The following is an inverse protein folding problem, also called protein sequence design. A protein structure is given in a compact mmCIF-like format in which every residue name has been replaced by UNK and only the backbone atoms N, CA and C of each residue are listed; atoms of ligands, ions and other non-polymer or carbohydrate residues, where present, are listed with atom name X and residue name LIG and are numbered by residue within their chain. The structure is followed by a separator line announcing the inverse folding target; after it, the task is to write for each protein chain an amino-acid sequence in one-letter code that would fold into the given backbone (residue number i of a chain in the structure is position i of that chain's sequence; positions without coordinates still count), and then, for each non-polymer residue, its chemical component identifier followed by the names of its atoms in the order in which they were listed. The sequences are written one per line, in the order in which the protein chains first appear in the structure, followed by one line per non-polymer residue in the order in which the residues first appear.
data_IF_210756591594
#
_entry.id   IF_210756591594
#
_cell.length_a   1.000
_cell.length_b   1.000
_cell.length_c   1.000
_cell.angle_alpha   90.00
_cell.angle_beta   90.00
_cell.angle_gamma   90.00
#
_symmetry.space_group_name_H-M   'P 1'
#
loop_
_entity.id
_entity.type
_entity.pdbx_description
1 polymer ?
#
# COMPACT_ATOMS: atom_id res chain seq x y z
N UNK A 1 4.79 10.11 -3.37
CA UNK A 1 3.65 10.62 -4.40
C UNK A 1 2.42 11.35 -3.98
N UNK A 2 2.45 11.14 -2.84
CA UNK A 2 1.02 12.73 -2.18
C UNK A 2 1.22 13.86 -2.02
N UNK A 3 2.67 13.99 -2.16
CA UNK A 3 3.45 15.38 -2.39
C UNK A 3 3.35 16.05 -3.79
N UNK A 4 3.50 14.96 -4.90
CA UNK A 4 3.28 15.38 -6.48
C UNK A 4 1.90 15.68 -6.49
N UNK A 5 1.29 14.56 -6.72
CA UNK A 5 -0.29 14.43 -6.48
C UNK A 5 -0.74 16.12 -5.96
N UNK A 6 -0.52 16.02 -5.05
CA UNK A 6 -1.08 17.08 -4.34
C UNK A 6 -0.43 18.75 -4.64
N UNK A 7 0.27 19.04 -5.31
CA UNK A 7 1.31 19.92 -5.69
C UNK A 7 0.20 20.00 -7.75
N UNK A 8 -0.04 18.69 -8.22
CA UNK A 8 -0.90 19.03 -9.07
C UNK A 8 -2.59 19.25 -9.22
N UNK A 9 -2.50 19.16 -7.91
CA UNK A 9 -4.28 19.68 -7.39
C UNK A 9 -4.80 17.78 -8.09
N UNK A 10 -4.49 16.80 -7.81
CA UNK A 10 -4.90 15.37 -8.16
C UNK A 10 -5.30 14.45 -7.31
N UNK A 11 -4.59 14.91 -5.61
CA UNK A 11 -5.01 13.81 -4.82
C UNK A 11 -6.18 13.47 -4.72
N UNK A 12 -7.25 14.42 -4.31
CA UNK A 12 -8.86 14.33 -4.52
C UNK A 12 -8.98 13.07 -5.62
N UNK A 13 -8.72 12.94 -6.56
CA UNK A 13 -8.53 11.74 -7.62
C UNK A 13 -8.66 11.05 -7.35
N UNK A 14 -7.77 10.94 -6.75
CA UNK A 14 -6.98 9.67 -6.39
C UNK A 14 -7.44 9.31 -5.19
N UNK A 15 -7.54 9.47 -4.18
CA UNK A 15 -8.87 9.29 -2.77
C UNK A 15 -10.33 9.18 -3.01
N UNK A 16 -10.83 9.51 -3.85
CA UNK A 16 -12.36 9.68 -4.06
C UNK A 16 -12.94 8.49 -4.91
N UNK A 17 -11.53 8.82 -6.08
CA UNK A 17 -11.82 7.81 -7.15
C UNK A 17 -12.87 8.72 -8.63
N UNK A 18 -12.33 8.47 -9.76
CA UNK A 18 -13.27 8.44 -11.13
C UNK A 18 -14.30 7.78 -11.17
N UNK A 19 -15.54 7.84 -11.54
CA UNK A 19 -16.28 6.66 -11.79
C UNK A 19 -17.12 7.31 -12.83
N UNK A 20 -17.07 6.53 -14.59
CA UNK A 20 -17.74 6.78 -15.38
C UNK A 20 -19.35 6.58 -15.32
N UNK A 21 -20.15 7.53 -15.96
CA UNK A 21 -21.52 7.85 -15.56
C UNK A 21 -21.37 6.75 -16.97
N UNK A 22 -22.87 6.08 -16.68
CA UNK A 22 -23.58 4.94 -17.52
C UNK A 22 -24.48 5.60 -18.58
N UNK A 23 -25.17 6.97 -17.85
CA UNK A 23 -26.06 7.72 -19.25
C UNK A 23 -25.00 9.25 -19.39
N UNK A 24 -24.60 9.36 -20.44
CA UNK A 24 -23.99 10.32 -20.98
C UNK A 24 -24.80 11.12 -21.21
N UNK A 25 -26.68 11.31 -22.24
CA UNK A 25 -27.47 11.67 -22.63
C UNK A 25 -27.91 12.43 -21.89
N UNK A 26 -28.63 12.18 -20.49
CA UNK A 26 -29.21 13.22 -19.85
C UNK A 26 -28.30 13.97 -19.13
N UNK A 27 -26.61 14.62 -19.50
CA UNK A 27 -25.94 15.54 -18.86
C UNK A 27 -26.29 16.68 -19.23
N UNK A 28 -26.46 17.93 -18.49
CA UNK A 28 -26.22 19.05 -18.78
C UNK A 28 -24.95 19.83 -19.61
N UNK A 29 -24.96 20.53 -20.29
CA UNK A 29 -23.51 20.73 -20.50
C UNK A 29 -21.88 21.39 -19.33
N UNK A 30 -22.75 21.91 -18.74
CA UNK A 30 -22.17 22.22 -17.00
C UNK A 30 -21.86 20.81 -16.08
N UNK A 31 -22.56 19.84 -16.57
CA UNK A 31 -21.88 18.46 -16.06
C UNK A 31 -21.06 17.73 -16.73
N UNK A 32 -21.35 17.57 -18.25
CA UNK A 32 -19.83 17.27 -19.22
C UNK A 32 -18.65 17.42 -18.97
N UNK A 33 -18.71 19.27 -18.86
CA UNK A 33 -17.57 19.80 -18.55
C UNK A 33 -16.64 19.40 -17.08
N UNK A 34 -17.38 19.09 -16.19
CA UNK A 34 -16.97 18.80 -14.90
C UNK A 34 -16.50 17.14 -15.23
N UNK A 35 -17.65 16.28 -15.89
CA UNK A 35 -16.98 15.09 -15.90
C UNK A 35 -15.50 14.49 -17.07
N UNK A 36 -15.14 16.06 -17.81
CA UNK A 36 -14.47 15.42 -18.94
C UNK A 36 -12.90 16.26 -17.59
N UNK A 37 -12.90 17.23 -17.05
CA UNK A 37 -12.21 17.58 -16.19
C UNK A 37 -11.60 16.02 -15.17
N UNK A 38 -12.62 15.62 -14.89
CA UNK A 38 -12.31 14.41 -13.93
C UNK A 38 -11.59 13.43 -14.19
N UNK A 39 -12.05 12.89 -16.01
CA UNK A 39 -11.74 11.85 -16.11
C UNK A 39 -10.16 12.47 -16.85
N UNK A 40 -10.14 13.97 -17.18
CA UNK A 40 -8.63 14.06 -17.40
C UNK A 40 -7.58 13.81 -16.09
N UNK A 41 -8.02 14.67 -15.08
CA UNK A 41 -7.65 14.57 -13.73
C UNK A 41 -7.02 12.87 -13.31
N UNK A 42 -8.19 12.66 -13.60
CA UNK A 42 -7.64 11.16 -13.33
C UNK A 42 -6.88 9.85 -14.22
N UNK A 43 -6.76 10.32 -15.45
CA UNK A 43 -5.58 10.11 -16.38
C UNK A 43 -4.41 10.97 -15.83
N UNK A 44 -4.26 12.06 -15.84
CA UNK A 44 -3.53 12.42 -15.62
C UNK A 44 -2.56 11.99 -14.07
N UNK A 45 -3.29 12.03 -12.90
CA UNK A 45 -3.17 11.21 -11.89
C UNK A 45 -2.27 9.55 -12.40
N UNK A 46 -3.10 9.01 -13.18
CA UNK A 46 -2.81 7.56 -13.40
C UNK A 46 -1.06 7.83 -14.25
N UNK A 47 -1.17 8.75 -14.98
CA UNK A 47 0.35 8.67 -16.19
C UNK A 47 1.39 9.72 -14.46
N UNK A 48 1.04 10.37 -14.15
CA UNK A 48 2.19 10.46 -12.76
C UNK A 48 2.40 9.37 -11.96
N UNK A 49 1.10 8.67 -11.46
CA UNK A 49 1.94 7.12 -10.93
C UNK A 49 2.82 6.43 -11.47
N UNK A 50 2.41 5.96 -12.98
CA UNK A 50 3.52 5.39 -13.83
C UNK A 50 4.95 5.90 -13.94
N UNK A 51 4.61 7.20 -14.11
CA UNK A 51 6.10 8.24 -14.13
C UNK A 51 6.90 7.41 -12.94
N UNK A 52 6.77 7.31 -11.76
CA UNK A 52 6.98 7.55 -10.38
C UNK A 52 7.67 6.11 -9.85
N UNK A 53 7.35 4.85 -11.14
CA UNK A 53 7.41 3.15 -10.44
C UNK A 53 8.90 2.75 -11.19
N UNK A 54 9.73 1.73 -10.68
CA UNK A 54 9.87 0.68 -11.19
C UNK A 54 9.09 0.37 -12.13
N UNK A 55 9.89 -0.70 -13.65
CA UNK A 55 9.59 -1.65 -14.22
C UNK A 55 8.86 -2.47 -13.55
N UNK A 56 9.50 -3.13 -12.46
CA UNK A 56 8.57 -4.88 -11.82
C UNK A 56 7.28 -3.76 -10.72
N UNK A 57 7.27 -2.99 -10.27
CA UNK A 57 5.82 -2.02 -9.68
C UNK A 57 5.02 -1.71 -10.35
N UNK A 58 5.57 -1.21 -11.90
CA UNK A 58 4.70 -0.86 -13.15
C UNK A 58 3.99 -1.81 -13.65
N UNK A 59 4.75 -2.68 -13.63
CA UNK A 59 3.83 -4.00 -14.62
C UNK A 59 2.59 -4.91 -13.70
N UNK A 60 2.98 -4.59 -12.54
CA UNK A 60 1.81 -4.95 -11.39
C UNK A 60 0.24 -3.96 -11.54
N UNK A 61 0.83 -2.90 -12.16
CA UNK A 61 -0.74 -1.78 -12.06
C UNK A 61 -1.27 -1.41 -13.53
N UNK A 62 0.19 -2.06 -14.77
CA UNK A 62 -0.13 -1.37 -15.96
C UNK A 62 -1.67 -1.47 -16.62
N UNK A 63 -2.31 -2.68 -15.97
CA UNK A 63 -3.77 -2.72 -16.62
C UNK A 63 -4.66 -1.82 -15.86
N UNK A 64 -4.34 -1.16 -14.72
CA UNK A 64 -5.15 -0.38 -14.59
C UNK A 64 -5.64 0.92 -14.93
N UNK A 65 -6.82 1.29 -15.36
CA UNK A 65 -7.71 1.85 -15.93
C UNK A 65 -7.80 3.39 -15.54
N UNK A 66 -7.69 3.44 -14.10
CA UNK A 66 -8.15 4.20 -12.88
C UNK A 66 -7.15 4.23 -11.89
N UNK A 67 -6.68 6.26 -11.57
CA UNK A 67 -5.57 6.13 -11.03
C UNK A 67 -5.87 5.50 -9.49
N UNK A 68 -7.20 5.70 -8.80
CA UNK A 68 -7.81 4.88 -7.64
C UNK A 68 -7.09 3.12 -7.48
N UNK A 69 -7.66 2.98 -8.37
CA UNK A 69 -7.15 1.19 -8.39
C UNK A 69 -5.77 0.97 -8.45
N UNK A 70 -4.96 1.62 -9.25
CA UNK A 70 -3.60 1.78 -9.15
C UNK A 70 -2.82 1.92 -8.28
N UNK A 71 -3.76 3.36 -7.32
CA UNK A 71 -3.20 3.86 -5.98
C UNK A 71 -3.09 2.32 -4.60
N UNK A 72 -4.26 1.53 -5.00
CA UNK A 72 -4.88 0.94 -3.65
C UNK A 72 -3.74 -0.31 -4.05
N UNK A 73 -3.81 -0.66 -4.85
CA UNK A 73 -2.16 -1.57 -5.51
C UNK A 73 -1.44 -1.47 -4.51
N UNK A 74 -0.73 -0.18 -5.12
CA UNK A 74 0.86 0.30 -4.68
C UNK A 74 0.55 0.43 -2.96
N UNK A 75 -0.86 0.74 -3.07
CA UNK A 75 -0.51 0.94 -1.08
C UNK A 75 -0.45 -0.70 -0.27
N UNK A 76 -1.47 -1.42 -0.88
CA UNK A 76 -0.68 -3.01 -0.59
C UNK A 76 0.20 -3.07 -0.33
N UNK A 77 1.06 -3.15 -1.76
CA UNK A 77 2.43 -3.37 -2.24
C UNK A 77 3.17 -2.75 -1.03
N UNK A 78 3.37 -1.64 -0.63
CA UNK A 78 3.62 -1.00 0.81
C UNK A 78 3.52 -1.64 1.98
N UNK A 79 2.40 -2.22 2.12
CA UNK A 79 1.95 -3.06 3.46
C UNK A 79 2.84 -3.98 3.25
N UNK A 80 2.48 -4.71 2.61
CA UNK A 80 3.17 -5.95 2.58
C UNK A 80 4.63 -6.37 2.75
N UNK A 81 5.24 -5.10 1.49
CA UNK A 81 6.86 -4.91 2.23
C UNK A 81 7.24 -4.51 3.38
N UNK A 82 6.31 -3.54 3.85
CA UNK A 82 6.81 -3.62 5.43
C UNK A 82 6.72 -4.63 6.50
N UNK A 83 5.43 -5.36 6.43
CA UNK A 83 5.22 -6.83 6.91
C UNK A 83 6.59 -7.57 6.92
N UNK A 84 6.45 -7.97 5.18
CA UNK A 84 7.88 -8.32 5.23
C UNK A 84 9.06 -7.91 5.74
N UNK A 85 9.69 -6.87 5.50
CA UNK A 85 11.00 -6.26 6.63
C UNK A 85 11.00 -6.66 7.72
N UNK A 86 9.72 -6.32 8.90
CA UNK A 86 9.51 -6.45 10.00
C UNK A 86 9.08 -8.03 10.64
N UNK A 87 9.23 -8.95 9.54
CA UNK A 87 9.12 -10.34 9.64
C UNK A 87 10.42 -10.95 9.70
N UNK A 88 11.22 -9.97 8.92
CA UNK A 88 12.92 -10.84 8.71
C UNK A 88 13.29 -10.04 10.26
N UNK A 89 13.34 -8.70 10.80
CA UNK A 89 13.77 -8.45 11.95
C UNK A 89 13.59 -9.34 12.92
N UNK A 90 12.05 -9.36 12.74
CA UNK A 90 11.87 -10.76 14.12
C UNK A 90 12.46 -12.15 13.92
N UNK A 91 12.59 -12.46 12.73
CA UNK A 91 13.22 -13.64 12.87
C UNK A 91 15.00 -13.94 13.13
N UNK A 92 15.58 -12.47 12.76
CA UNK A 92 17.16 -12.36 12.86
C UNK A 92 17.02 -12.31 14.40
N UNK A 93 16.00 -11.54 15.34
CA UNK A 93 16.10 -11.32 16.62
C UNK A 93 15.68 -12.42 17.63
N UNK A 94 14.73 -13.48 16.97
CA UNK A 94 14.66 -14.59 17.39
C UNK A 94 15.82 -15.91 17.48
N UNK A 95 16.56 -15.79 16.32
CA UNK A 95 17.84 -17.05 16.11
C UNK A 95 18.85 -15.77 16.57
N UNK A 96 18.90 -14.75 17.09
CA UNK A 96 20.10 -14.64 17.98
C UNK A 96 19.59 -14.19 19.68
N UNK A 97 18.48 -14.77 19.95
CA UNK A 97 18.05 -14.84 21.04
C UNK A 97 18.36 -16.24 21.73
N UNK A 98 19.47 -15.14 23.06
CA UNK A 98 20.04 -16.75 24.08
C UNK A 98 19.41 -16.15 25.57
N UNK A 99 19.67 -17.13 26.30
CA UNK A 99 19.70 -16.99 27.56
C UNK A 99 20.75 -15.59 28.17
N UNK A 100 20.03 -14.56 28.82
CA UNK A 100 21.71 -14.28 29.38
C UNK A 100 21.85 -14.96 30.91
N UNK A 101 23.20 -14.25 31.43
CA UNK A 101 23.70 -15.07 32.49
C UNK A 101 22.82 -15.12 33.50
N UNK A 102 22.03 -13.31 34.36
CA UNK A 102 21.31 -13.36 35.25
C UNK A 102 19.87 -12.90 34.97
N UNK A 103 19.63 -13.82 34.36
CA UNK A 103 17.82 -14.36 33.41
C UNK A 103 17.13 -15.19 33.88
N UNK A 104 15.81 -15.27 34.48
CA UNK A 104 15.34 -15.76 34.80
C UNK A 104 15.01 -17.29 33.51
N UNK A 105 14.59 -18.68 33.56
CA UNK A 105 13.72 -18.73 33.11
C UNK A 105 12.46 -18.77 32.19
N UNK A 106 12.07 -18.06 32.95
CA UNK A 106 10.50 -17.59 32.84
C UNK A 106 10.56 -16.51 31.96
N UNK A 107 11.39 -15.62 32.76
CA UNK A 107 11.74 -14.29 32.02
C UNK A 107 12.52 -14.43 30.53
N UNK A 108 13.18 -14.85 30.59
CA UNK A 108 13.72 -15.77 28.98
C UNK A 108 12.46 -16.34 28.33
N UNK A 109 11.48 -17.27 28.79
CA UNK A 109 10.27 -17.41 27.78
C UNK A 109 9.28 -17.01 27.46
N UNK A 110 9.33 -15.44 28.79
CA UNK A 110 8.28 -14.51 27.85
C UNK A 110 9.02 -13.56 26.90
N UNK A 111 10.10 -13.19 26.86
CA UNK A 111 10.93 -12.64 25.86
C UNK A 111 10.53 -13.59 24.57
N UNK A 112 10.89 -14.69 24.37
CA UNK A 112 10.27 -15.98 23.29
C UNK A 112 9.37 -15.73 22.63
N UNK A 113 8.05 -15.72 23.89
CA UNK A 113 6.82 -15.46 23.49
C UNK A 113 6.60 -14.27 22.87
N UNK A 114 6.82 -13.01 23.01
CA UNK A 114 7.10 -11.58 22.62
C UNK A 114 7.19 -11.65 21.46
N UNK A 115 8.45 -12.26 21.04
CA UNK A 115 9.38 -11.78 19.75
C UNK A 115 8.18 -12.95 18.56
N UNK A 116 7.76 -14.76 19.47
CA UNK A 116 6.77 -15.50 18.51
C UNK A 116 5.42 -14.99 18.42
N UNK A 117 4.72 -14.43 19.26
CA UNK A 117 3.36 -13.60 19.07
C UNK A 117 3.31 -12.27 18.02
N UNK A 118 4.48 -11.84 17.83
CA UNK A 118 4.52 -10.52 17.19
C UNK A 118 4.68 -11.01 15.68
N UNK A 119 5.44 -12.18 15.43
CA UNK A 119 5.71 -13.07 14.37
C UNK A 119 4.27 -13.32 13.87
N UNK A 120 3.70 -13.88 14.88
CA UNK A 120 2.33 -14.47 14.05
C UNK A 120 1.18 -13.31 14.25
N UNK A 121 1.13 -12.41 14.54
CA UNK A 121 0.44 -11.44 14.29
C UNK A 121 0.52 -10.76 12.65
N UNK A 122 1.64 -10.37 12.38
CA UNK A 122 2.11 -10.84 11.05
C UNK A 122 2.14 -11.59 9.56
N UNK A 123 0.93 -12.59 10.57
CA UNK A 123 0.92 -13.90 9.35
C UNK A 123 1.73 -14.83 9.42
N UNK A 124 2.84 -14.70 10.22
CA UNK A 124 4.33 -15.83 10.07
C UNK A 124 3.41 -17.79 10.65
N UNK A 125 3.56 -18.76 10.02
CA UNK A 125 3.12 -20.11 10.14
C UNK A 125 4.12 -20.86 10.91
N UNK A 126 4.52 -20.20 12.27
CA UNK A 126 5.42 -20.89 13.36
C UNK A 126 5.40 -22.13 13.08
N UNK A 127 5.82 -23.57 12.24
CA UNK A 127 6.15 -25.02 12.64
C UNK A 127 6.88 -24.83 13.87
N UNK A 128 6.86 -25.43 14.87
CA UNK A 128 7.62 -25.36 15.86
C UNK A 128 8.01 -27.42 16.13
#
# INVERSE_FOLDING_TARGET
MKAILGAHGLWNVVETGYEEPADKGALYVAELAVLQKRRSGDQSALSIIHQGLDDEIFKKIANESKAKDAWDILKNLGVDKVKKVQLQTLRAEFESLLMKENESISDYFTRVLVVVNQMKRLGEKLTM
#
